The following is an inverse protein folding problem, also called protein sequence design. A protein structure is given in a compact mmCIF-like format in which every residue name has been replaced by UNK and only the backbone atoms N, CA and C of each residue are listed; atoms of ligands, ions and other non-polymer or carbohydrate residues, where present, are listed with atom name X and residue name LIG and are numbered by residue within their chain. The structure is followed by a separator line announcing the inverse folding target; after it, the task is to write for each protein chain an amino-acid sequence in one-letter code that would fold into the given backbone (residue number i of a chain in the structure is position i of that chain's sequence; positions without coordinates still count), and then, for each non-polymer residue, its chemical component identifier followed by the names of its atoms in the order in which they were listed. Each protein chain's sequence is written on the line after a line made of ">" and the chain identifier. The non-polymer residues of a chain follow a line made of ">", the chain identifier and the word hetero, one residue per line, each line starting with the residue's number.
data_IF_408600187047
#
_entry.id   IF_408600187047
#
_cell.length_a   1.000
_cell.length_b   1.000
_cell.length_c   1.000
_cell.angle_alpha   90.00
_cell.angle_beta   90.00
_cell.angle_gamma   90.00
#
_symmetry.space_group_name_H-M   'P 1'
#
loop_
_entity.id
_entity.type
_entity.pdbx_description
1 polymer ?
#
# COMPACT_ATOMS: atom_id res chain seq x y z
N UNK A 1 -29.34 6.20 -12.03
CA UNK A 1 -27.65 6.42 -10.84
C UNK A 1 -28.85 7.42 -10.05
N UNK A 2 -29.62 8.67 -9.81
CA UNK A 2 -29.98 9.39 -9.30
C UNK A 2 -30.24 9.19 -8.14
N UNK A 3 -31.45 8.22 -8.26
CA UNK A 3 -32.32 7.70 -7.06
C UNK A 3 -31.30 6.45 -6.38
N UNK A 4 -30.55 5.86 -6.77
CA UNK A 4 -29.76 4.88 -5.94
C UNK A 4 -28.98 6.02 -5.55
N UNK A 5 -28.46 7.02 -5.42
CA UNK A 5 -27.61 8.02 -4.87
C UNK A 5 -28.11 8.49 -3.43
N UNK A 6 -29.85 8.99 -3.46
CA UNK A 6 -30.29 9.10 -3.05
C UNK A 6 -30.63 8.03 -1.36
N UNK A 7 -30.58 6.76 -1.95
CA UNK A 7 -30.81 5.65 -0.83
C UNK A 7 -29.95 5.56 -0.21
N UNK A 8 -28.86 5.11 -0.66
CA UNK A 8 -27.29 5.08 -0.21
C UNK A 8 -26.58 6.05 0.48
N UNK A 9 -27.08 7.51 0.49
CA UNK A 9 -26.75 8.70 1.25
C UNK A 9 -27.49 8.23 2.53
N UNK A 10 -28.42 7.54 3.10
CA UNK A 10 -29.12 7.02 4.27
C UNK A 10 -28.02 6.10 5.18
N UNK A 11 -27.32 5.47 4.56
CA UNK A 11 -26.14 3.88 5.13
C UNK A 11 -24.71 4.54 5.48
N UNK A 12 -24.36 5.89 4.88
CA UNK A 12 -23.61 6.19 5.04
C UNK A 12 -23.23 7.66 6.07
N UNK A 13 -22.01 7.92 6.73
CA UNK A 13 -21.72 9.21 7.54
C UNK A 13 -20.93 10.10 6.76
N UNK A 14 -20.92 11.13 7.66
CA UNK A 14 -20.11 12.07 6.83
C UNK A 14 -18.73 11.91 7.33
N UNK A 15 -17.52 11.89 6.66
CA UNK A 15 -16.36 12.05 7.27
C UNK A 15 -15.65 12.95 6.86
N UNK A 16 -14.28 13.51 7.40
CA UNK A 16 -13.21 14.44 6.93
C UNK A 16 -12.14 13.53 6.32
N UNK A 17 -11.77 14.00 5.32
CA UNK A 17 -10.42 13.56 4.18
C UNK A 17 -9.30 14.52 4.78
N UNK A 18 -8.37 13.96 5.35
CA UNK A 18 -7.35 14.00 5.84
C UNK A 18 -6.57 14.20 4.73
N UNK A 19 -6.15 13.35 3.78
CA UNK A 19 -5.33 13.22 2.38
C UNK A 19 -5.84 12.11 1.39
N UNK A 20 -5.41 12.58 0.37
CA UNK A 20 -5.64 12.20 -0.67
C UNK A 20 -5.01 11.63 -1.85
N UNK A 21 -4.90 10.60 -2.47
CA UNK A 21 -3.86 10.56 -3.70
C UNK A 21 -4.44 9.52 -4.44
N UNK A 22 -4.66 9.73 -6.02
CA UNK A 22 -5.35 9.67 -6.82
C UNK A 22 -3.85 9.10 -7.93
N UNK A 23 -3.18 8.23 -8.32
CA UNK A 23 -2.35 8.11 -9.42
C UNK A 23 -3.21 8.28 -11.10
N UNK A 24 -2.67 8.83 -11.43
CA UNK A 24 -2.74 8.74 -13.08
C UNK A 24 -2.14 7.85 -14.00
N UNK A 25 -2.35 7.51 -15.06
CA UNK A 25 -2.22 5.62 -15.22
C UNK A 25 -0.74 5.06 -15.50
N UNK A 26 0.37 5.51 -15.33
CA UNK A 26 1.48 4.84 -16.21
C UNK A 26 2.22 4.10 -15.18
N UNK A 27 1.69 3.38 -13.76
CA UNK A 27 2.12 2.63 -13.12
C UNK A 27 1.20 1.24 -12.57
N UNK A 28 0.11 1.36 -13.42
CA UNK A 28 -0.18 -0.16 -13.47
C UNK A 28 0.11 -0.91 -14.18
N UNK A 29 0.79 -1.90 -13.09
CA UNK A 29 0.71 -3.01 -12.86
C UNK A 29 -0.13 -4.12 -13.02
N UNK A 30 -0.45 -4.45 -13.96
CA UNK A 30 -1.44 -5.98 -13.77
C UNK A 30 -1.03 -6.75 -12.60
N UNK A 31 -0.79 -6.62 -11.65
CA UNK A 31 -0.15 -7.50 -10.43
C UNK A 31 -1.65 -8.17 -10.43
N UNK A 32 -1.19 -9.30 -10.55
CA UNK A 32 -2.79 -10.50 -10.10
C UNK A 32 -2.47 -10.11 -8.67
N UNK A 33 -3.63 -9.88 -7.69
CA UNK A 33 -4.45 -9.55 -6.52
C UNK A 33 -3.88 -10.48 -5.47
N UNK A 34 -3.75 -11.65 -6.17
CA UNK A 34 -3.13 -13.23 -5.10
C UNK A 34 -1.74 -13.11 -4.75
N UNK A 35 -0.62 -11.97 -5.53
CA UNK A 35 0.53 -11.53 -5.50
C UNK A 35 0.47 -10.27 -4.28
N UNK A 36 -0.66 -9.79 -3.61
CA UNK A 36 -1.19 -8.90 -3.18
C UNK A 36 -1.62 -9.07 -1.32
N UNK A 37 -2.47 -10.03 -2.06
CA UNK A 37 -2.64 -10.76 -0.34
C UNK A 37 -2.12 -11.39 0.88
N UNK A 38 -2.00 -11.18 1.62
CA UNK A 38 -1.54 -11.51 3.04
C UNK A 38 -0.11 -10.25 2.77
N UNK A 39 -0.25 -9.72 1.74
CA UNK A 39 1.00 -8.64 1.92
C UNK A 39 1.55 -7.58 3.28
N UNK A 40 -0.38 -7.12 3.40
CA UNK A 40 -0.23 -5.75 4.72
C UNK A 40 -0.46 -6.39 5.96
N UNK A 41 -1.13 -7.64 5.89
CA UNK A 41 -1.28 -8.45 7.28
C UNK A 41 0.11 -8.68 7.97
N UNK A 42 1.67 -8.48 7.73
CA UNK A 42 2.58 -8.46 8.65
C UNK A 42 2.56 -7.38 9.58
N UNK A 43 2.82 -8.44 10.59
CA UNK A 43 2.99 -6.88 11.81
C UNK A 43 4.11 -5.62 11.37
N UNK A 44 5.01 -6.04 10.79
CA UNK A 44 5.98 -4.77 10.44
C UNK A 44 5.35 -3.83 9.63
N UNK A 45 4.57 -4.03 8.79
CA UNK A 45 3.66 -3.12 7.89
C UNK A 45 2.89 -2.53 8.98
N UNK A 46 2.22 -2.85 9.74
CA UNK A 46 1.19 -2.51 10.44
C UNK A 46 1.62 -1.28 10.97
N UNK A 47 2.55 -1.81 12.12
CA UNK A 47 3.86 -0.82 12.18
C UNK A 47 4.41 0.00 11.67
N UNK A 48 4.83 0.10 10.75
CA UNK A 48 5.51 1.25 9.40
C UNK A 48 4.30 1.97 9.60
N UNK A 49 3.18 1.63 8.70
CA UNK A 49 2.31 2.48 8.41
C UNK A 49 1.62 3.29 10.10
N UNK A 50 1.44 2.63 10.71
CA UNK A 50 1.24 3.43 12.12
C UNK A 50 1.95 4.64 12.44
N UNK A 51 3.78 4.55 12.26
CA UNK A 51 4.75 4.65 13.04
C UNK A 51 4.69 6.53 11.69
N UNK A 52 3.76 6.39 10.79
CA UNK A 52 4.55 7.29 9.85
C UNK A 52 3.18 8.63 9.98
N UNK A 53 2.52 8.10 10.11
CA UNK A 53 1.32 9.47 10.26
C UNK A 53 1.89 10.83 11.15
N UNK A 54 2.71 10.51 11.66
CA UNK A 54 3.35 11.44 12.51
C UNK A 54 4.44 12.63 12.21
N UNK A 55 4.97 11.66 11.08
CA UNK A 55 6.44 11.93 10.60
C UNK A 55 6.47 12.22 9.22
N UNK A 56 5.80 13.76 8.79
CA UNK A 56 5.84 13.86 7.58
C UNK A 56 6.69 15.18 7.81
N UNK A 57 8.02 14.59 7.87
CA UNK A 57 9.56 15.39 7.10
C UNK A 57 8.74 15.71 6.17
N UNK A 58 8.76 16.67 5.45
CA UNK A 58 8.79 17.35 4.10
C UNK A 58 10.47 17.37 3.42
N UNK A 59 11.21 16.36 3.75
CA UNK A 59 12.73 15.98 2.70
C UNK A 59 12.12 16.11 1.35
N UNK A 60 11.93 16.98 0.60
CA UNK A 60 11.34 17.14 -1.08
C UNK A 60 12.57 16.59 -1.61
N UNK A 61 12.89 15.78 -1.16
CA UNK A 61 14.01 14.74 -1.91
C UNK A 61 13.76 14.07 -2.69
N UNK A 62 14.20 13.35 -3.72
CA UNK A 62 14.77 12.72 -5.03
C UNK A 62 15.02 11.22 -4.43
N UNK A 63 14.20 9.73 -4.81
CA UNK A 63 14.91 8.86 -5.02
C UNK A 63 15.89 8.91 -6.70
N UNK A 64 17.18 9.00 -6.07
CA UNK A 64 17.64 7.91 -7.65
C UNK A 64 18.20 7.15 -7.36
N UNK A 65 18.33 6.23 -8.70
CA UNK A 65 18.80 4.83 -8.77
C UNK A 65 20.34 4.89 -9.63
N UNK A 66 21.38 3.87 -8.88
CA UNK A 66 22.30 4.37 -10.12
C UNK A 66 22.23 2.65 -10.75
N UNK A 67 22.86 2.52 -11.68
CA UNK A 67 22.79 1.50 -13.11
C UNK A 67 23.56 -0.26 -11.82
N UNK A 68 23.90 -0.27 -11.26
CA UNK A 68 24.25 -1.36 -10.51
C UNK A 68 22.86 -1.54 -9.40
N UNK A 69 22.73 -0.22 -8.64
CA UNK A 69 21.35 -0.63 -8.03
C UNK A 69 19.81 -1.47 -9.17
N UNK A 70 19.76 -0.80 -9.74
CA UNK A 70 19.03 -1.24 -10.78
C UNK A 70 19.17 -2.63 -10.75
N UNK A 71 20.27 -2.92 -11.72
CA UNK A 71 21.17 -4.95 -11.91
C UNK A 71 20.24 -5.58 -10.44
N UNK A 72 20.71 -5.06 -9.14
CA UNK A 72 20.79 -5.71 -8.06
C UNK A 72 19.38 -5.97 -7.54
N UNK A 73 18.54 -5.14 -7.63
CA UNK A 73 16.75 -4.68 -7.84
C UNK A 73 16.42 -6.34 -8.32
N UNK A 74 17.04 -6.68 -9.43
CA UNK A 74 16.59 -7.73 -10.82
C UNK A 74 16.49 -8.91 -10.45
N UNK A 75 18.16 -8.56 -9.51
CA UNK A 75 18.81 -10.07 -9.41
C UNK A 75 18.79 -10.57 -7.73
N UNK A 76 18.02 -9.95 -7.07
CA UNK A 76 17.70 -10.09 -5.10
C UNK A 76 16.72 -9.19 -4.54
N UNK A 77 15.70 -8.67 -5.57
CA UNK A 77 14.33 -8.54 -4.74
C UNK A 77 13.27 -8.89 -5.87
N UNK A 78 13.44 -8.58 -6.94
CA UNK A 78 12.13 -9.13 -7.56
C UNK A 78 12.31 -9.36 -9.40
N UNK A 79 12.10 -10.24 -10.11
CA UNK A 79 12.34 -10.41 -11.72
C UNK A 79 11.54 -9.95 -11.86
N UNK A 80 10.44 -8.87 -11.74
CA UNK A 80 9.94 -7.68 -12.64
C UNK A 80 10.92 -7.31 -13.19
N UNK A 81 11.17 -7.38 -14.44
CA UNK A 81 12.07 -6.91 -15.13
C UNK A 81 11.74 -5.14 -15.63
N UNK A 82 11.81 -4.73 -14.22
CA UNK A 82 12.05 -2.83 -14.40
C UNK A 82 13.10 -2.93 -15.04
N UNK A 83 12.78 -1.57 -16.03
CA UNK A 83 13.62 -0.58 -16.63
C UNK A 83 13.95 0.25 -15.20
N UNK A 84 15.02 1.56 -15.52
CA UNK A 84 15.52 2.32 -14.77
C UNK A 84 14.46 3.26 -14.21
N UNK A 85 13.67 3.51 -15.20
CA UNK A 85 12.13 4.60 -15.33
C UNK A 85 11.65 4.44 -13.75
N UNK A 86 10.68 2.94 -14.45
CA UNK A 86 9.89 2.45 -13.86
C UNK A 86 10.09 2.13 -12.07
N UNK A 87 11.60 1.61 -11.89
CA UNK A 87 11.59 1.29 -10.36
C UNK A 87 11.78 2.81 -9.78
N UNK A 88 12.67 3.54 -10.70
CA UNK A 88 12.68 5.08 -9.93
C UNK A 88 11.58 5.92 -9.58
N UNK A 89 10.24 5.60 -10.43
CA UNK A 89 9.03 6.34 -10.01
C UNK A 89 8.44 5.47 -8.94
N UNK A 90 8.40 4.36 -9.15
CA UNK A 90 8.00 3.51 -8.32
C UNK A 90 8.46 3.82 -6.74
N UNK A 91 9.61 3.49 -6.36
CA UNK A 91 10.84 4.11 -5.58
C UNK A 91 10.26 5.87 -5.18
N UNK A 92 9.94 6.24 -5.33
CA UNK A 92 10.00 8.20 -5.35
C UNK A 92 8.15 8.11 -5.41
N UNK A 93 7.62 7.21 -5.27
CA UNK A 93 5.56 7.35 -4.96
C UNK A 93 6.17 6.41 -3.54
N UNK A 94 6.71 5.44 -3.47
CA UNK A 94 6.93 5.00 -2.11
C UNK A 94 7.44 5.37 -1.01
N UNK A 95 8.40 6.43 -1.18
CA UNK A 95 8.99 7.43 -0.41
C UNK A 95 8.18 8.68 -0.26
N UNK A 96 8.03 9.61 -1.13
CA UNK A 96 7.30 10.99 -0.74
C UNK A 96 5.59 11.04 -1.03
N UNK A 97 4.92 9.79 -1.24
CA UNK A 97 3.90 9.77 -0.56
C UNK A 97 3.10 8.67 -0.19
N UNK A 98 3.67 7.67 0.05
CA UNK A 98 3.27 6.67 0.57
C UNK A 98 3.53 6.38 1.90
N UNK A 99 5.18 7.09 2.48
CA UNK A 99 5.77 7.04 3.58
C UNK A 99 6.89 5.45 3.87
N UNK A 100 6.86 4.67 2.90
CA UNK A 100 7.28 3.42 2.85
C UNK A 100 8.78 3.33 2.75
N UNK A 101 9.74 4.13 2.37
CA UNK A 101 10.93 3.94 2.53
C UNK A 101 11.32 4.93 4.28
N UNK A 102 11.77 3.70 5.08
CA UNK A 102 12.65 4.22 6.14
C UNK A 102 14.34 4.30 5.97
N UNK A 103 14.61 5.74 6.07
CA UNK A 103 16.12 6.30 5.67
C UNK A 103 16.79 5.72 7.17
N UNK A 104 17.50 5.35 7.64
CA UNK A 104 18.64 5.29 8.54
C UNK A 104 20.08 6.36 8.80
N UNK A 105 20.22 6.32 9.66
CA UNK A 105 21.60 7.53 9.51
C UNK A 105 22.84 7.17 9.24
N UNK A 106 23.02 5.92 9.23
CA UNK A 106 24.15 5.20 8.46
C UNK A 106 24.27 4.89 7.14
N UNK A 107 23.62 5.37 6.36
CA UNK A 107 23.61 5.28 5.37
C UNK A 107 22.63 3.86 4.60
N UNK A 108 21.70 3.01 5.54
CA UNK A 108 21.34 2.36 5.12
C UNK A 108 19.35 2.86 4.88
N UNK A 109 18.86 2.34 4.47
CA UNK A 109 17.32 2.08 4.16
C UNK A 109 16.92 1.12 3.89
N UNK A 110 15.38 1.28 4.06
CA UNK A 110 14.61 -0.02 4.18
C UNK A 110 13.29 0.12 3.52
N UNK A 111 12.82 -0.60 2.68
CA UNK A 111 11.67 -0.27 1.87
C UNK A 111 10.98 -1.40 2.62
N UNK A 112 9.24 -0.99 3.34
CA UNK A 112 8.43 -1.98 3.54
C UNK A 112 8.93 -2.59 4.61
N UNK A 113 9.75 -2.64 5.05
CA UNK A 113 10.43 -3.38 6.25
C UNK A 113 11.18 -4.54 6.10
N UNK A 114 11.50 -4.88 4.56
CA UNK A 114 11.49 -5.92 4.02
C UNK A 114 12.73 -6.02 2.97
N UNK A 115 12.93 -4.96 2.39
CA UNK A 115 14.33 -4.53 1.41
C UNK A 115 15.03 -3.79 1.56
N UNK A 116 15.97 -4.33 1.62
CA UNK A 116 17.31 -3.63 2.31
C UNK A 116 17.96 -2.92 1.29
N UNK A 117 18.28 -1.85 1.59
CA UNK A 117 19.41 -0.89 0.50
C UNK A 117 20.49 -0.24 1.25
N UNK A 118 21.34 0.18 0.44
CA UNK A 118 22.01 1.48 0.58
C UNK A 118 21.91 2.69 0.12
N UNK A 119 22.37 3.88 0.76
CA UNK A 119 22.11 4.99 -0.04
C UNK A 119 23.32 5.64 0.19
N UNK A 120 23.21 6.66 -0.70
CA UNK A 120 24.64 8.16 -0.23
C UNK A 120 23.29 9.38 -0.37
N UNK A 121 23.39 10.67 0.23
CA UNK A 121 22.52 11.65 0.65
C UNK A 121 22.91 12.84 0.28
N UNK A 122 22.82 13.49 -0.59
CA UNK A 122 22.93 14.83 -0.83
C UNK A 122 21.52 15.78 -0.71
N UNK A 123 21.71 17.28 -1.25
CA UNK A 123 20.66 17.86 -0.44
C UNK A 123 19.51 18.15 -1.15
N UNK A 124 19.43 17.32 -2.79
CA UNK A 124 18.28 17.47 -2.77
C UNK A 124 18.04 15.75 -3.33
N UNK A 125 18.63 14.85 -3.28
CA UNK A 125 18.81 13.46 -3.82
C UNK A 125 19.26 12.33 -2.46
N UNK A 126 18.42 10.81 -2.52
CA UNK A 126 19.04 9.82 -2.10
C UNK A 126 19.50 9.21 -3.05
N UNK A 127 20.64 8.67 -3.49
CA UNK A 127 20.64 7.61 -4.47
C UNK A 127 21.44 6.44 -4.19
N UNK A 128 20.34 5.87 -4.28
CA UNK A 128 20.57 4.38 -3.88
C UNK A 128 21.55 3.93 -4.72
N UNK A 129 22.47 3.46 -4.07
CA UNK A 129 23.70 2.50 -4.13
C UNK A 129 23.80 1.64 -4.65
N UNK A 130 22.81 0.55 -4.20
CA UNK A 130 22.94 -0.98 -4.38
C UNK A 130 21.31 -1.56 -3.28
N UNK A 131 21.63 -2.41 -3.57
CA UNK A 131 20.16 -3.32 -2.76
C UNK A 131 20.58 -4.28 -2.76
N UNK A 132 20.29 -4.94 -1.38
CA UNK A 132 20.66 -6.02 -0.61
C UNK A 132 19.96 -7.23 -1.13
N UNK A 133 18.71 -6.78 -1.32
CA UNK A 133 17.47 -8.26 -1.15
C UNK A 133 16.62 -8.32 0.15
N UNK A 134 15.74 -9.19 -0.17
CA UNK A 134 14.44 -9.37 0.80
C UNK A 134 15.11 -9.90 2.15
N UNK A 135 14.98 -9.16 3.47
CA UNK A 135 14.67 -10.08 4.51
C UNK A 135 14.20 -11.14 4.78
N UNK A 136 12.89 -11.81 4.28
CA UNK A 136 12.63 -12.52 4.50
C UNK A 136 13.08 -14.18 3.34
N UNK A 137 14.07 -13.24 2.43
CA UNK A 137 14.88 -14.54 1.70
C UNK A 137 16.08 -14.61 2.11
N UNK A 138 16.56 -13.77 2.52
CA UNK A 138 18.02 -13.57 2.82
C UNK A 138 18.31 -13.10 4.62
N UNK A 139 18.47 -14.47 5.41
CA UNK A 139 18.51 -14.55 6.97
C UNK A 139 19.58 -13.83 7.36
N UNK A 140 20.80 -13.77 6.71
CA UNK A 140 21.52 -12.85 7.12
C UNK A 140 21.54 -11.12 6.95
N UNK A 141 20.80 -11.12 6.11
CA UNK A 141 20.23 -9.52 6.04
C UNK A 141 19.73 -9.44 7.63
N UNK A 142 19.19 -9.69 8.63
CA UNK A 142 18.88 -9.29 9.89
C UNK A 142 20.05 -9.35 10.70
N UNK A 143 20.76 -9.78 10.75
CA UNK A 143 22.35 -9.13 11.24
C UNK A 143 22.89 -8.16 9.90
N UNK A 144 22.66 -7.36 9.41
CA UNK A 144 22.73 -6.71 8.36
C UNK A 144 24.33 -5.69 9.27
N UNK A 145 24.35 -5.25 9.49
CA UNK A 145 25.83 -4.41 10.30
C UNK A 145 26.65 -5.30 10.19
N UNK A 146 26.69 -6.79 11.12
CA UNK A 146 28.02 -7.81 10.71
C UNK A 146 27.85 -8.48 9.06
N UNK A 147 27.16 -8.20 8.42
CA UNK A 147 27.35 -8.80 7.19
C UNK A 147 28.36 -7.11 6.06
N UNK A 148 27.73 -6.49 6.65
CA UNK A 148 28.53 -5.08 6.01
C UNK A 148 30.23 -5.21 6.60
N UNK A 149 29.88 -5.29 7.91
CA UNK A 149 31.59 -5.76 8.39
C UNK A 149 32.91 -6.40 7.47
N UNK A 150 31.33 -8.05 7.56
CA UNK A 150 32.29 -9.32 6.70
C UNK A 150 32.56 -8.95 5.84
N UNK A 151 31.77 -8.04 4.95
CA UNK A 151 32.07 -8.19 3.59
C UNK A 151 33.47 -6.56 3.38
N UNK A 152 33.35 -6.24 4.13
CA UNK A 152 34.31 -5.28 4.27
C UNK A 152 36.21 -5.54 4.87
N UNK A 153 35.71 -6.83 5.47
CA UNK A 153 37.51 -7.54 6.14
C UNK A 153 37.15 -8.72 5.67
N UNK A 154 36.73 -9.30 4.82
CA UNK A 154 36.73 -10.64 4.59
C UNK A 154 36.84 -10.66 2.82
N UNK A 155 38.05 -11.31 2.04
CA UNK A 155 38.47 -11.92 0.92
C UNK A 155 37.32 -12.49 -0.14
N UNK A 156 36.35 -13.04 1.06
CA UNK A 156 35.02 -14.10 0.79
C UNK A 156 33.86 -12.86 0.25
N UNK A 157 32.91 -12.88 -0.22
CA UNK A 157 31.84 -12.30 -0.34
C UNK A 157 30.44 -13.38 -0.28
N UNK A 158 29.62 -12.52 0.96
CA UNK A 158 28.71 -13.36 1.10
C UNK A 158 27.48 -13.62 -0.63
N UNK A 159 27.39 -14.61 -0.87
CA UNK A 159 26.52 -14.62 -2.23
C UNK A 159 25.02 -14.22 -1.56
N UNK A 160 24.18 -13.49 -2.08
CA UNK A 160 23.02 -12.47 -1.38
C UNK A 160 22.33 -12.92 -2.95
N UNK A 161 22.25 -13.51 -3.94
CA UNK A 161 21.51 -13.61 -5.23
C UNK A 161 21.19 -14.75 -4.69
N UNK A 162 19.47 -14.25 -5.86
CA UNK A 162 18.34 -14.89 -5.52
C UNK A 162 18.35 -16.03 -6.77
N UNK A 163 17.79 -17.73 -6.50
CA UNK A 163 17.42 -18.10 -7.79
C UNK A 163 16.36 -17.60 -8.13
N UNK A 164 16.28 -17.84 -9.92
CA UNK A 164 15.40 -17.52 -10.85
C UNK A 164 13.88 -17.91 -10.46
N UNK A 165 13.61 -19.26 -9.94
CA UNK A 165 12.79 -19.55 -9.66
C UNK A 165 11.96 -18.17 -8.07
N UNK A 166 13.08 -18.23 -7.09
CA UNK A 166 12.35 -17.42 -6.06
C UNK A 166 12.22 -16.24 -6.34
N UNK A 167 12.99 -15.58 -7.24
CA UNK A 167 12.84 -14.53 -7.80
C UNK A 167 10.87 -14.02 -8.33
N UNK A 168 11.52 -15.20 -9.16
CA UNK A 168 9.61 -15.03 -10.06
C UNK A 168 8.58 -14.92 -8.97
N UNK A 169 8.74 -15.73 -7.94
CA UNK A 169 7.47 -15.75 -6.60
C UNK A 169 7.38 -14.26 -5.73
N UNK A 170 8.72 -13.53 -5.85
CA UNK A 170 8.60 -12.44 -4.87
C UNK A 170 7.87 -11.16 -5.04
N UNK A 171 6.52 -10.82 -4.83
CA UNK A 171 5.87 -9.54 -4.94
C UNK A 171 6.71 -7.99 -5.19
N UNK A 172 6.61 -7.05 -6.09
CA UNK A 172 6.84 -6.22 -6.16
C UNK A 172 6.48 -5.25 -4.96
N UNK A 173 7.03 -4.13 -4.22
CA UNK A 173 6.32 -3.41 -3.31
C UNK A 173 4.66 -2.42 -4.18
N UNK A 174 3.87 -3.30 -3.52
CA UNK A 174 2.65 -2.73 -4.90
C UNK A 174 1.93 -1.09 -4.52
N UNK A 175 1.92 -0.35 -5.79
CA UNK A 175 1.12 0.56 -5.38
C UNK A 175 -0.22 1.36 -5.44
N UNK A 176 -0.94 1.33 -4.43
CA UNK A 176 -2.52 1.67 -4.88
C UNK A 176 -2.60 2.68 -5.78
N UNK A 177 -3.88 2.26 -6.80
CA UNK A 177 -4.12 3.21 -7.52
C UNK A 177 -4.63 4.52 -7.04
N UNK A 178 -5.36 4.14 -5.67
CA UNK A 178 -6.26 5.17 -4.78
C UNK A 178 -5.72 5.11 -3.78
N UNK A 179 -5.49 6.02 -2.93
CA UNK A 179 -5.22 6.59 -1.30
C UNK A 179 -6.01 7.40 -0.70
N UNK A 180 -6.73 7.22 0.23
CA UNK A 180 -7.24 7.87 1.56
C UNK A 180 -6.93 7.59 2.81
N UNK A 181 -6.66 8.90 3.54
CA UNK A 181 -6.42 9.23 5.10
C UNK A 181 -8.02 9.68 5.28
N UNK A 182 -8.75 9.08 5.98
CA UNK A 182 -10.37 10.16 6.84
C UNK A 182 -10.57 9.44 8.04
N UNK A 183 -10.72 10.75 8.98
CA UNK A 183 -11.69 10.67 10.16
C UNK A 183 -13.01 10.22 9.95
N UNK A 184 -13.30 9.27 10.36
CA UNK A 184 -14.73 9.00 10.76
C UNK A 184 -15.01 9.59 12.01
N UNK A 185 -16.23 9.16 13.13
CA UNK A 185 -16.67 9.87 14.27
C UNK A 185 -15.74 9.43 15.39
N UNK A 186 -15.35 8.11 15.22
CA UNK A 186 -14.52 7.23 16.21
C UNK A 186 -12.99 7.04 16.05
N UNK A 187 -12.93 6.92 14.82
CA UNK A 187 -11.61 6.83 14.15
C UNK A 187 -11.15 7.05 12.87
N UNK A 188 -9.92 6.62 12.79
CA UNK A 188 -9.25 7.59 11.54
C UNK A 188 -8.86 6.33 10.88
N UNK A 189 -8.87 6.00 9.43
CA UNK A 189 -8.71 4.95 8.54
C UNK A 189 -7.92 5.45 7.61
N UNK A 190 -6.96 4.60 7.27
CA UNK A 190 -6.25 4.52 5.59
C UNK A 190 -7.46 3.25 4.65
N UNK A 191 -7.44 3.83 3.63
CA UNK A 191 -7.99 2.94 2.69
C UNK A 191 -7.15 2.56 1.30
N UNK A 192 -6.85 2.05 1.17
CA UNK A 192 -5.57 1.90 -0.26
C UNK A 192 -6.50 1.01 -1.55
N UNK A 193 -7.14 1.11 -2.71
CA UNK A 193 -7.71 0.55 -3.62
C UNK A 193 -6.56 0.53 -4.75
N UNK A 194 -6.45 -0.62 -4.79
CA UNK A 194 -5.71 -1.68 -6.47
C UNK A 194 -6.69 -2.07 -7.28
N UNK A 195 -6.04 -2.12 -8.47
CA UNK A 195 -7.24 -2.89 -9.37
C UNK A 195 -6.31 -3.18 -11.01
N UNK A 196 -7.06 -4.34 -11.21
CA UNK A 196 -6.69 -5.34 -12.09
C UNK A 196 -7.91 -4.53 -13.46
N UNK A 197 -8.63 -3.47 -13.38
CA UNK A 197 -9.41 -3.46 -14.40
C UNK A 197 -10.59 -4.04 -14.51
N UNK A 198 -10.81 -5.02 -13.59
CA UNK A 198 -12.25 -5.80 -13.69
C UNK A 198 -12.54 -5.94 -12.14
N UNK A 199 -11.41 -5.91 -11.24
CA UNK A 199 -11.99 -5.93 -10.12
C UNK A 199 -11.28 -5.60 -8.95
N UNK A 200 -11.69 -4.91 -7.86
CA UNK A 200 -11.05 -3.65 -7.30
C UNK A 200 -10.68 -4.71 -5.83
N UNK A 201 -9.29 -3.99 -5.65
CA UNK A 201 -8.38 -4.73 -4.22
C UNK A 201 -8.74 -3.37 -3.05
N UNK A 202 -9.55 -3.97 -1.95
CA UNK A 202 -9.22 -2.67 -0.87
C UNK A 202 -8.63 -3.02 0.46
N UNK A 203 -7.18 -1.82 0.69
CA UNK A 203 -6.61 -2.69 2.22
C UNK A 203 -7.33 -1.64 2.78
N UNK A 204 -8.08 -2.02 4.06
CA UNK A 204 -8.22 -0.98 5.11
C UNK A 204 -7.56 -1.38 6.60
N UNK A 205 -6.80 0.09 7.08
CA UNK A 205 -6.36 -0.06 8.23
C UNK A 205 -7.08 0.85 8.64
N UNK A 206 -6.81 0.57 10.30
CA UNK A 206 -7.55 1.74 11.07
C UNK A 206 -6.47 2.19 11.83
N UNK A 207 -6.11 3.62 11.36
CA UNK A 207 -4.86 4.19 12.37
C UNK A 207 -4.98 4.82 14.05
N UNK A 208 -6.78 5.00 14.03
CA UNK A 208 -6.37 5.51 15.86
C UNK A 208 -8.03 4.94 15.97
N UNK A 209 -8.45 4.75 16.89
CA UNK A 209 -9.77 3.93 17.59
C UNK A 209 -9.71 2.83 18.27
N UNK A 210 -10.86 2.32 19.09
CA UNK A 210 -10.55 1.04 19.14
C UNK A 210 -9.72 -0.46 18.77
N UNK A 211 -10.14 -0.22 17.51
CA UNK A 211 -9.49 -1.62 16.62
C UNK A 211 -8.13 -0.89 15.97
N UNK A 212 -7.31 0.34 16.55
CA UNK A 212 -6.25 0.53 15.86
C UNK A 212 -5.03 -0.42 15.90
N UNK A 213 -4.76 -0.59 14.33
CA UNK A 213 -3.62 -1.21 13.77
C UNK A 213 -4.69 -2.67 12.89
N UNK A 214 -5.63 -2.61 13.24
CA UNK A 214 -6.41 -3.71 12.46
C UNK A 214 -6.64 -3.29 11.12
N UNK A 215 -5.87 -4.43 10.49
CA UNK A 215 -5.69 -4.22 8.63
C UNK A 215 -7.45 -5.43 8.27
N UNK A 216 -8.07 -4.78 6.69
CA UNK A 216 -8.85 -5.99 6.47
C UNK A 216 -8.97 -5.59 5.20
N UNK A 217 -8.68 -7.11 4.41
CA UNK A 217 -8.23 -7.09 2.70
C UNK A 217 -9.90 -7.21 2.20
N UNK A 218 -10.20 -6.95 1.15
CA UNK A 218 -11.96 -6.93 0.59
C UNK A 218 -11.66 -6.57 -0.98
N UNK A 219 -12.54 -7.27 -1.58
CA UNK A 219 -12.64 -7.46 -2.91
C UNK A 219 -13.91 -6.72 -3.50
N UNK A 220 -14.05 -5.44 -4.38
CA UNK A 220 -15.36 -5.42 -5.13
C UNK A 220 -16.28 -5.88 -5.40
N UNK A 221 -16.03 -7.69 -5.85
CA UNK A 221 -16.65 -8.81 -5.76
C UNK A 221 -17.61 -9.17 -4.96
N UNK A 222 -17.12 -9.26 -3.55
CA UNK A 222 -17.58 -9.67 -2.44
C UNK A 222 -17.97 -8.75 -1.62
N UNK A 223 -18.70 -8.23 -1.91
CA UNK A 223 -19.54 -6.99 -0.79
C UNK A 223 -20.04 -7.93 0.49
N UNK A 224 -20.11 -9.18 0.49
CA UNK A 224 -20.50 -9.85 1.74
C UNK A 224 -19.18 -10.52 2.61
N UNK A 225 -18.28 -10.00 1.99
CA UNK A 225 -17.08 -11.13 3.11
C UNK A 225 -16.38 -10.02 3.94
N UNK A 226 -17.10 -8.71 4.15
CA UNK A 226 -16.62 -7.78 4.98
C UNK A 226 -17.54 -7.08 6.09
N UNK A 227 -17.08 -6.41 7.04
CA UNK A 227 -17.86 -5.66 8.06
C UNK A 227 -17.44 -4.02 8.04
N UNK A 228 -18.24 -3.46 7.42
CA UNK A 228 -17.67 -1.90 7.12
C UNK A 228 -18.42 -0.88 7.78
N UNK A 229 -17.97 0.25 8.88
CA UNK A 229 -18.85 1.18 8.88
C UNK A 229 -18.93 1.95 8.34
N UNK A 230 -20.17 3.00 8.53
CA UNK A 230 -20.86 4.03 8.23
C UNK A 230 -20.12 5.19 7.52
N UNK A 231 -18.48 5.14 8.02
CA UNK A 231 -17.68 6.27 7.63
C UNK A 231 -16.92 5.50 6.24
N UNK A 232 -16.97 4.25 6.38
CA UNK A 232 -16.07 3.51 5.32
C UNK A 232 -17.02 3.31 4.25
N UNK A 233 -18.04 2.76 4.06
CA UNK A 233 -18.89 3.38 2.93
C UNK A 233 -18.73 4.24 2.48
N UNK A 234 -18.67 5.38 2.92
CA UNK A 234 -18.63 7.20 2.18
C UNK A 234 -17.71 7.16 1.72
N UNK A 235 -16.26 6.87 2.37
CA UNK A 235 -15.17 6.74 1.96
C UNK A 235 -15.27 6.21 0.22
N UNK A 236 -15.71 4.52 0.26
CA UNK A 236 -15.73 4.15 -0.75
C UNK A 236 -16.81 5.06 -1.80
N UNK A 237 -17.68 5.54 -1.49
CA UNK A 237 -18.26 6.12 -2.70
C UNK A 237 -18.03 7.25 -3.20
N UNK A 238 -16.80 7.92 -2.43
CA UNK A 238 -15.93 9.20 -3.01
C UNK A 238 -14.76 8.81 -3.71
N UNK A 239 -14.31 7.34 -3.49
CA UNK A 239 -13.56 6.50 -4.38
C UNK A 239 -14.54 6.12 -5.85
N UNK A 240 -15.46 5.96 -6.08
CA UNK A 240 -16.30 5.43 -7.21
C UNK A 240 -16.60 4.43 -6.94
N UNK A 241 -16.90 3.75 -6.10
CA UNK A 241 -17.26 2.53 -6.00
C UNK A 241 -19.01 1.99 -5.28
N UNK A 242 -19.94 2.79 -5.85
CA UNK A 242 -20.97 2.94 -5.25
C UNK A 242 -21.65 1.98 -5.48
N UNK A 243 -21.43 1.45 -6.79
CA UNK A 243 -22.07 -0.24 -7.44
C UNK A 243 -22.00 -1.27 -5.62
N UNK A 244 -20.79 -1.39 -5.39
CA UNK A 244 -20.16 -2.61 -4.02
C UNK A 244 -21.01 -1.77 -3.10
N UNK A 245 -20.92 -0.43 -3.15
CA UNK A 245 -21.52 -0.21 -1.20
C UNK A 245 -23.31 0.15 -1.00
N UNK A 246 -23.74 0.19 -2.64
CA UNK A 246 -24.93 -1.02 -2.58
C UNK A 246 -25.22 -2.34 -2.40
N UNK A 247 -24.62 -2.84 -2.93
CA UNK A 247 -24.10 -4.41 -2.85
C UNK A 247 -24.47 -4.85 -1.43
N UNK A 248 -23.45 -4.17 -0.89
CA UNK A 248 -22.77 -4.60 0.21
C UNK A 248 -24.38 -4.10 1.34
N UNK A 249 -25.10 -2.69 1.50
CA UNK A 249 -26.24 -2.79 1.84
C UNK A 249 -27.45 -3.28 1.52
N UNK A 250 -27.77 -3.77 0.62
CA UNK A 250 -28.14 -5.07 -0.07
C UNK A 250 -28.29 -6.41 1.18
N UNK A 251 -27.02 -6.66 1.20
CA UNK A 251 -26.77 -7.83 1.77
C UNK A 251 -26.85 -7.34 3.53
N UNK A 252 -26.19 -6.49 3.68
CA UNK A 252 -26.37 -6.40 5.32
C UNK A 252 -27.65 -5.50 5.79
N UNK A 253 -28.17 -5.00 5.17
CA UNK A 253 -29.35 -4.24 5.64
C UNK A 253 -30.11 -3.97 4.89
N UNK A 254 -30.84 -5.09 4.34
CA UNK A 254 -31.92 -5.66 3.75
C UNK A 254 -33.44 -4.86 3.71
N UNK A 255 -33.71 -5.13 5.26
CA UNK A 255 -35.10 -4.71 5.54
C UNK A 255 -35.07 -2.87 5.77
N UNK A 256 -33.97 -2.15 5.78
CA UNK A 256 -33.69 -1.05 6.35
C UNK A 256 -33.70 -0.67 4.55
N UNK A 257 -33.08 -1.22 3.78
CA UNK A 257 -33.27 -0.65 2.30
C UNK A 257 -34.31 -0.40 1.73
N UNK A 258 -35.22 -2.13 1.83
CA UNK A 258 -36.38 -2.38 1.32
C UNK A 258 -36.97 -0.87 1.94
N UNK A 259 -37.06 -0.17 2.88
CA UNK A 259 -38.35 0.54 3.41
C UNK A 259 -37.52 1.71 2.78
N UNK A 260 -36.68 2.44 2.95
CA UNK A 260 -36.04 3.29 1.85
C UNK A 260 -36.48 3.30 0.72
N UNK A 261 -36.49 2.65 0.21
CA UNK A 261 -37.29 2.56 -1.81
C UNK A 261 -38.66 2.67 -1.67
N UNK A 262 -39.15 1.81 -0.80
CA UNK A 262 -40.75 2.05 -0.60
C UNK A 262 -41.28 3.61 -0.48
N UNK A 263 -40.53 4.29 0.24
CA UNK A 263 -40.69 5.54 0.64
C UNK A 263 -40.13 6.75 -0.62
N UNK A 264 -39.29 6.30 -1.29
CA UNK A 264 -38.99 7.17 -2.60
C UNK A 264 -39.83 6.86 -3.92
N UNK A 265 -40.61 5.32 -3.87
CA UNK A 265 -41.65 5.22 -4.68
C UNK A 265 -42.84 5.92 -4.49
N UNK A 266 -43.46 5.87 -3.00
CA UNK A 266 -44.30 6.65 -2.65
C UNK A 266 -44.61 8.03 -2.60
N UNK A 267 -43.73 8.90 -3.15
CA UNK A 267 -43.23 10.13 -3.07
C UNK A 267 -43.25 10.90 -4.52
N UNK A 268 -43.79 9.81 -5.56
CA UNK A 268 -43.55 10.25 -7.24
C UNK A 268 -44.93 9.25 -7.09
#
# INVERSE_FOLDING_TARGET
>A
MGKMKSVISKFVKTITIQEYFCTLSPFHNNDNFESIEGYFQSRSMKSLILSRLDKRASDNKQIIITDHALQRWNERVSSSRMNFFCLQGKLNLLFNQFGRVELQPNGVGIIDREIIFTYENDDENIIITTFYGRLSQIHSLHHFEALRNYNAYSSEFLDLDLSPESLNTLPVPPIPFQRMIFRGNTSTYLIEKYTDGSVDFFVLIVLEGADSGSVREFYSNQPGGVKLEKSVRRALLLLGNEEFVYRYVEIHHPHELRKQLDRLNNRF
#
